data_IF_498013956237
#
_entry.id   IF_498013956237
#
_cell.length_a   1.000
_cell.length_b   1.000
_cell.length_c   1.000
_cell.angle_alpha   90.00
_cell.angle_beta   90.00
_cell.angle_gamma   90.00
#
_symmetry.space_group_name_H-M   'P 1'
#
loop_
_entity.id
_entity.type
_entity.pdbx_description
1 polymer ?
#
# COMPACT_ATOMS: atom_id res chain seq x y z
N UNK A 1 -14.10 -3.06 1.32
CA UNK A 1 -12.72 -3.10 0.44
C UNK A 1 -12.00 -2.16 1.19
N UNK A 2 -10.49 -2.35 0.72
CA UNK A 2 -9.47 -1.75 0.91
C UNK A 2 -9.35 -0.40 0.29
N UNK A 3 -9.12 1.11 0.48
CA UNK A 3 -9.79 1.83 -0.35
C UNK A 3 -8.62 2.87 -0.15
N UNK A 4 -8.10 4.15 -1.29
CA UNK A 4 -7.13 4.81 -1.01
C UNK A 4 -6.88 5.43 0.63
N UNK A 5 -8.15 5.73 1.03
CA UNK A 5 -7.72 6.45 2.43
C UNK A 5 -6.84 5.65 3.54
N UNK A 6 -7.15 3.82 3.09
CA UNK A 6 -5.81 3.41 4.36
C UNK A 6 -4.82 3.16 3.55
N UNK A 7 -4.66 3.65 2.64
CA UNK A 7 -2.86 4.08 1.36
C UNK A 7 -2.31 4.82 2.09
N UNK A 8 -1.02 5.31 2.11
CA UNK A 8 -0.15 6.01 2.22
C UNK A 8 1.20 6.49 1.60
N UNK A 9 1.48 6.81 0.45
CA UNK A 9 2.78 6.99 0.22
C UNK A 9 4.38 7.01 0.73
N UNK A 10 4.99 6.33 1.20
CA UNK A 10 6.05 6.05 2.01
C UNK A 10 7.19 6.58 1.37
N UNK A 11 7.60 6.90 0.01
CA UNK A 11 9.12 6.42 -0.96
C UNK A 11 8.37 7.17 -1.81
N UNK A 12 9.16 7.71 -2.86
CA UNK A 12 9.35 8.10 -4.18
C UNK A 12 10.84 7.75 -4.84
N UNK A 13 11.05 6.96 -5.31
CA UNK A 13 12.71 6.10 -5.89
C UNK A 13 12.32 6.25 -7.12
N UNK A 14 13.67 5.99 -7.90
CA UNK A 14 13.94 6.02 -9.25
C UNK A 14 14.95 4.35 -8.73
N UNK A 15 14.29 3.60 -9.98
CA UNK A 15 15.00 2.05 -10.17
C UNK A 15 15.27 1.87 -11.51
N UNK A 16 16.55 1.60 -11.69
CA UNK A 16 15.98 1.04 -13.54
C UNK A 16 15.78 2.04 -14.49
N UNK A 17 16.06 3.45 -14.13
CA UNK A 17 15.04 4.84 -14.81
C UNK A 17 13.70 4.49 -14.93
N UNK A 18 13.08 3.71 -14.16
CA UNK A 18 11.56 3.65 -13.98
C UNK A 18 11.55 5.00 -12.62
N UNK A 19 10.11 5.32 -13.00
CA UNK A 19 9.72 6.28 -11.68
C UNK A 19 8.27 5.27 -10.58
N UNK A 20 9.09 5.10 -9.20
CA UNK A 20 8.65 3.98 -7.80
C UNK A 20 7.97 4.52 -7.21
N UNK A 21 6.90 3.84 -6.64
CA UNK A 21 5.92 4.60 -5.42
C UNK A 21 6.12 3.44 -4.82
N UNK A 22 6.78 3.84 -3.32
CA UNK A 22 6.62 2.60 -2.14
C UNK A 22 5.23 3.07 -1.12
N UNK A 23 3.94 2.20 -1.37
CA UNK A 23 2.95 2.69 -0.82
C UNK A 23 2.84 1.74 0.70
N UNK A 24 2.27 2.20 1.42
CA UNK A 24 2.17 1.15 2.72
C UNK A 24 0.37 1.04 3.37
N UNK A 25 0.34 0.45 3.75
CA UNK A 25 -1.27 0.02 4.28
C UNK A 25 -1.29 0.74 5.39
N UNK A 26 -2.51 1.58 5.93
CA UNK A 26 -1.97 2.11 7.76
C UNK A 26 -2.31 0.99 8.34
N UNK A 27 -1.81 1.44 9.28
CA UNK A 27 -1.79 0.19 10.81
C UNK A 27 -0.93 -1.13 10.10
N UNK A 28 -0.31 -1.09 9.31
CA UNK A 28 -0.12 -2.61 8.82
C UNK A 28 1.61 -2.39 8.87
N UNK A 29 2.24 -3.54 8.28
CA UNK A 29 3.40 -3.29 7.90
C UNK A 29 3.28 -3.47 6.19
N UNK A 30 2.33 -4.10 5.79
CA UNK A 30 2.14 -4.47 4.31
C UNK A 30 2.62 -2.81 3.17
N UNK A 31 3.72 -3.10 2.54
CA UNK A 31 4.15 -1.91 1.77
C UNK A 31 3.77 -3.04 0.02
N UNK A 32 3.54 -2.38 -0.68
CA UNK A 32 3.41 -2.40 -1.98
C UNK A 32 4.10 -1.50 -3.16
N UNK A 33 4.95 -2.05 -3.82
CA UNK A 33 5.65 -1.44 -4.56
C UNK A 33 5.26 -1.27 -5.90
N UNK A 34 5.63 0.29 -6.63
CA UNK A 34 4.77 -0.11 -7.74
C UNK A 34 5.79 1.35 -8.79
N UNK A 35 5.95 0.73 -10.35
CA UNK A 35 5.99 1.49 -11.75
C UNK A 35 4.67 2.58 -11.17
N UNK A 36 4.88 3.69 -11.42
CA UNK A 36 4.05 5.14 -11.56
C UNK A 36 4.39 6.14 -12.03
N UNK A 37 3.74 6.76 -13.17
CA UNK A 37 3.89 8.49 -13.78
C UNK A 37 3.32 9.36 -12.53
N UNK A 38 2.60 9.26 -11.66
CA UNK A 38 2.10 10.04 -10.50
C UNK A 38 1.34 9.43 -9.68
N UNK A 39 1.26 9.77 -8.47
CA UNK A 39 1.04 9.68 -7.40
C UNK A 39 -0.53 9.20 -7.37
N UNK A 40 -1.63 9.36 -7.96
CA UNK A 40 -3.16 9.15 -8.48
C UNK A 40 -2.96 7.67 -9.19
N UNK A 41 -1.88 7.08 -9.86
CA UNK A 41 -1.98 6.46 -11.00
C UNK A 41 -1.12 4.77 -9.76
N UNK A 42 0.27 5.49 -8.74
CA UNK A 42 0.53 4.68 -8.24
C UNK A 42 -0.37 3.82 -6.71
N UNK A 43 -1.55 5.38 -6.52
CA UNK A 43 -2.65 4.60 -5.23
C UNK A 43 -3.67 3.56 -6.45
N UNK A 44 -3.64 4.21 -7.26
CA UNK A 44 -4.48 3.21 -8.26
C UNK A 44 -4.37 1.65 -8.71
N UNK A 45 -2.51 1.10 -8.84
CA UNK A 45 -1.80 0.11 -9.19
C UNK A 45 -1.73 -0.57 -7.89
N UNK A 46 -1.33 0.56 -6.82
CA UNK A 46 -1.62 -0.37 -5.29
C UNK A 46 -3.09 -0.95 -5.04
N UNK A 47 -4.15 -0.40 -5.06
CA UNK A 47 -5.21 -1.01 -4.66
C UNK A 47 -5.92 -2.06 -5.48
N UNK A 48 -5.53 -1.97 -7.34
CA UNK A 48 -5.57 -3.37 -8.25
C UNK A 48 -5.19 -4.87 -7.16
N UNK A 49 -3.81 -4.37 -7.31
CA UNK A 49 -2.99 -5.69 -6.26
C UNK A 49 -3.64 -6.23 -5.18
N UNK A 50 -3.68 -4.93 -4.34
CA UNK A 50 -4.38 -5.32 -3.11
C UNK A 50 -5.41 -6.38 -2.97
N UNK A 51 -6.89 -5.83 -4.31
CA UNK A 51 -7.87 -7.12 -4.09
C UNK A 51 -7.29 -8.29 -4.97
N UNK A 52 -6.49 -8.09 -6.22
CA UNK A 52 -5.91 -8.96 -6.34
C UNK A 52 -5.48 -10.38 -5.39
N UNK A 53 -4.45 -9.85 -4.61
CA UNK A 53 -4.54 -11.06 -3.55
C UNK A 53 -5.57 -10.94 -2.35
N UNK A 54 -6.86 -10.52 -2.47
CA UNK A 54 -7.73 -10.43 -1.80
C UNK A 54 -8.07 -10.01 0.13
N UNK A 55 -6.97 -8.89 0.03
CA UNK A 55 -6.78 -8.13 1.20
C UNK A 55 -8.57 -7.67 1.53
N UNK A 56 -9.23 -8.40 2.12
CA UNK A 56 -10.80 -7.65 2.72
C UNK A 56 -10.24 -6.96 3.35
N UNK A 57 -11.18 -6.19 3.59
CA UNK A 57 -11.29 -5.26 5.33
C UNK A 57 -11.15 -5.98 6.64
N UNK A 58 -12.50 -7.46 6.19
CA UNK A 58 -12.02 -7.92 7.67
C UNK A 58 -10.58 -8.81 7.91
N UNK A 59 -9.73 -8.43 6.78
CA UNK A 59 -8.32 -9.21 6.76
C UNK A 59 -7.69 -8.27 7.32
N UNK A 60 -7.78 -6.71 6.51
CA UNK A 60 -6.71 -5.90 7.16
C UNK A 60 -6.73 -5.52 8.38
N UNK A 61 -8.50 -5.70 9.27
CA UNK A 61 -8.19 -5.18 10.72
C UNK A 61 -7.81 -6.47 11.14
N UNK A 62 -7.83 -7.84 11.26
CA UNK A 62 -7.19 -8.53 11.74
C UNK A 62 -5.60 -8.77 11.27
N UNK A 63 -5.15 -7.83 10.55
CA UNK A 63 -3.86 -7.91 10.34
C UNK A 63 -3.33 -6.38 11.51
N UNK A 64 -4.14 -5.79 11.36
CA UNK A 64 -4.09 -4.12 12.17
C UNK A 64 -4.03 -4.52 13.89
N UNK A 65 -4.61 -5.55 14.24
CA UNK A 65 -4.36 -5.99 15.82
C UNK A 65 -3.76 -6.91 15.85
N UNK A 66 -3.06 -7.71 15.10
CA UNK A 66 -1.64 -8.27 15.11
C UNK A 66 -0.37 -7.08 15.37
N UNK A 67 -0.46 -6.31 14.47
CA UNK A 67 0.68 -4.98 14.30
C UNK A 67 0.72 -4.40 15.06
N UNK A 68 -0.67 -4.20 15.97
CA UNK A 68 -0.56 -2.96 16.71
C UNK A 68 0.32 -2.02 17.00
N UNK A 69 0.99 -1.10 18.29
CA UNK A 69 1.78 0.18 17.92
C UNK A 69 3.51 -0.13 17.09
N UNK A 70 3.40 -0.99 16.91
CA UNK A 70 4.47 -1.42 15.49
C UNK A 70 4.32 -1.51 14.01
N UNK A 71 3.12 -0.61 13.87
CA UNK A 71 2.95 -0.61 12.56
C UNK A 71 3.86 0.68 11.69
N UNK A 72 4.36 -0.07 10.49
CA UNK A 72 5.28 1.09 9.61
C UNK A 72 4.80 2.48 9.43
N UNK A 73 3.39 2.44 9.15
CA UNK A 73 2.35 3.61 9.04
C UNK A 73 0.75 3.04 9.25
#
# INVERSE_FOLDING_TARGET
MVSTRDLVIIEKYMLLNEQRYRICVKGTNITVNVEASSEEEALSKALEILRNVKLTSEALEKIRAKTGGKAKC
#
